data_IF_644512991139
#
_entry.id   IF_644512991139
#
_cell.length_a   1.000
_cell.length_b   1.000
_cell.length_c   1.000
_cell.angle_alpha   90.00
_cell.angle_beta   90.00
_cell.angle_gamma   90.00
#
_symmetry.space_group_name_H-M   'P 1'
#
loop_
_entity.id
_entity.type
_entity.pdbx_description
1 polymer ?
#
# COMPACT_ATOMS: atom_id res chain seq x y z
N UNK A 1 41.01 12.10 -4.20
CA UNK A 1 41.87 11.19 -3.26
C UNK A 1 41.91 11.16 -2.18
N UNK A 2 41.49 9.80 -1.15
CA UNK A 2 41.80 9.80 -0.27
C UNK A 2 42.19 8.31 0.03
N UNK A 3 43.28 7.70 0.36
CA UNK A 3 44.12 6.55 0.50
C UNK A 3 43.50 5.50 1.28
N UNK A 4 44.06 4.54 0.61
CA UNK A 4 43.42 3.25 1.62
C UNK A 4 43.48 3.02 3.30
N UNK A 5 42.96 2.48 3.92
CA UNK A 5 43.33 0.98 4.41
C UNK A 5 42.90 -0.28 4.49
N UNK A 6 43.37 -1.64 3.39
CA UNK A 6 43.23 -2.40 4.19
C UNK A 6 43.20 -2.69 6.17
N UNK A 7 42.20 -3.42 6.17
CA UNK A 7 41.98 -4.84 7.42
C UNK A 7 41.21 -6.21 6.88
N UNK A 8 42.53 -7.17 6.30
CA UNK A 8 41.61 -8.04 6.44
C UNK A 8 41.46 -9.13 7.94
N UNK A 9 40.70 -9.58 7.71
CA UNK A 9 40.61 -10.87 8.68
C UNK A 9 39.08 -11.42 8.08
N UNK A 10 39.59 -12.23 7.24
CA UNK A 10 38.48 -13.56 7.33
C UNK A 10 37.89 -14.34 8.42
N UNK A 11 36.63 -14.14 8.95
CA UNK A 11 36.40 -15.20 9.55
C UNK A 11 35.18 -15.72 9.16
N UNK A 12 36.14 -17.41 8.79
CA UNK A 12 34.86 -17.96 8.29
C UNK A 12 34.58 -18.52 9.91
N UNK A 13 33.51 -18.08 10.12
CA UNK A 13 32.26 -18.76 10.99
C UNK A 13 31.43 -19.72 10.76
N UNK A 14 31.50 -20.87 10.08
CA UNK A 14 30.78 -22.76 9.80
C UNK A 14 30.34 -22.94 11.44
N UNK A 15 29.17 -21.91 11.36
CA UNK A 15 27.85 -22.80 12.51
C UNK A 15 26.81 -23.28 11.72
N UNK A 16 27.54 -24.65 11.46
CA UNK A 16 25.69 -25.38 10.99
C UNK A 16 24.78 -25.31 12.88
N UNK A 17 24.03 -25.17 12.66
CA UNK A 17 23.10 -25.44 13.73
C UNK A 17 21.51 -25.24 13.27
N UNK A 18 21.95 -26.73 13.75
CA UNK A 18 20.36 -27.22 14.08
C UNK A 18 19.47 -27.02 13.09
N UNK A 19 18.65 -27.71 12.48
CA UNK A 19 17.14 -28.19 12.15
C UNK A 19 16.46 -28.45 13.07
N UNK A 20 15.07 -27.04 13.21
CA UNK A 20 13.83 -27.56 14.03
C UNK A 20 13.30 -27.59 12.51
N UNK A 21 12.12 -28.98 12.68
CA UNK A 21 10.89 -29.06 11.65
C UNK A 21 10.33 -28.02 12.10
N UNK A 22 9.57 -27.18 11.42
CA UNK A 22 8.67 -26.27 11.34
C UNK A 22 7.63 -27.53 10.77
N UNK A 23 6.86 -27.47 11.65
CA UNK A 23 5.35 -28.80 10.81
C UNK A 23 4.81 -28.30 9.76
N UNK A 24 4.98 -28.51 8.46
CA UNK A 24 4.14 -28.35 7.47
C UNK A 24 3.04 -28.84 7.55
N UNK A 25 2.06 -27.97 7.94
CA UNK A 25 0.55 -28.30 7.59
C UNK A 25 -0.18 -27.48 9.16
N UNK A 26 -0.51 -26.28 8.93
CA UNK A 26 -1.43 -26.15 10.19
C UNK A 26 -1.31 -24.45 10.10
N UNK A 27 -1.25 -23.65 9.31
CA UNK A 27 -1.36 -21.88 9.34
C UNK A 27 -2.59 -21.97 9.60
N UNK A 28 -3.34 -21.78 10.46
CA UNK A 28 -4.69 -21.03 11.11
C UNK A 28 -4.52 -19.75 10.44
N UNK A 29 -3.81 -19.17 10.07
CA UNK A 29 -3.55 -17.90 8.71
C UNK A 29 -5.06 -18.40 8.04
N UNK A 30 -6.28 -17.98 7.93
CA UNK A 30 -7.64 -18.70 6.73
C UNK A 30 -6.74 -17.92 5.74
N UNK A 31 -6.08 -19.37 4.78
CA UNK A 31 -5.78 -19.16 3.37
C UNK A 31 -6.81 -17.79 2.35
N UNK A 32 -6.09 -16.83 1.88
CA UNK A 32 -7.03 -16.08 1.19
C UNK A 32 -8.07 -14.91 1.66
N UNK A 33 -7.63 -14.56 2.89
CA UNK A 33 -8.20 -13.24 3.29
C UNK A 33 -7.90 -12.13 2.42
N UNK A 34 -8.72 -11.65 1.95
CA UNK A 34 -8.62 -9.72 1.00
C UNK A 34 -9.20 -9.03 1.51
N UNK A 35 -8.78 -7.32 1.89
CA UNK A 35 -9.53 -6.29 1.85
C UNK A 35 -9.59 -5.35 1.33
N UNK A 36 -10.53 -4.97 0.88
CA UNK A 36 -11.06 -3.71 0.21
C UNK A 36 -10.36 -2.57 0.33
N UNK A 37 -10.04 -1.59 -0.41
CA UNK A 37 -8.95 -0.42 -0.01
C UNK A 37 -10.41 0.53 -0.55
N UNK A 38 -10.78 1.73 0.19
CA UNK A 38 -12.17 2.48 -0.04
C UNK A 38 -11.80 3.76 0.83
N UNK A 39 -12.76 4.60 0.45
CA UNK A 39 -12.48 6.14 1.18
C UNK A 39 -13.86 6.83 0.83
N UNK A 40 -13.56 8.30 0.83
CA UNK A 40 -14.51 9.46 0.51
C UNK A 40 -13.54 10.12 -0.19
N UNK A 41 -14.31 10.65 -1.68
CA UNK A 41 -13.96 12.01 -2.27
C UNK A 41 -14.77 13.30 -1.91
N UNK A 42 -14.13 14.14 -1.83
CA UNK A 42 -14.87 15.85 -1.49
C UNK A 42 -14.59 16.43 -2.08
N UNK A 43 -14.55 17.76 -1.98
CA UNK A 43 -14.72 18.80 -2.99
C UNK A 43 -14.57 18.89 -4.49
N UNK A 44 -14.34 17.58 -4.89
CA UNK A 44 -14.38 17.73 -6.24
C UNK A 44 -15.40 18.41 -7.41
N UNK A 45 -14.80 19.13 -8.08
CA UNK A 45 -15.60 19.81 -9.04
C UNK A 45 -16.82 19.11 -9.84
N UNK A 46 -18.17 19.73 -9.97
CA UNK A 46 -18.96 19.25 -11.21
C UNK A 46 -18.22 18.49 -12.38
N UNK A 47 -18.31 17.87 -12.76
CA UNK A 47 -17.60 17.60 -14.15
C UNK A 47 -15.71 17.40 -14.17
N UNK A 48 -15.68 17.21 -12.93
CA UNK A 48 -13.95 17.11 -12.72
C UNK A 48 -13.91 15.63 -12.84
N UNK A 49 -12.58 14.77 -12.98
CA UNK A 49 -11.95 13.55 -12.75
C UNK A 49 -10.84 13.70 -12.04
N UNK A 50 -10.79 12.69 -10.61
CA UNK A 50 -9.46 12.59 -10.21
C UNK A 50 -9.34 10.89 -10.55
N UNK A 51 -8.14 10.92 -10.37
CA UNK A 51 -7.34 9.58 -10.59
C UNK A 51 -6.61 8.93 -9.26
N UNK A 52 -6.90 8.35 -8.93
CA UNK A 52 -6.31 7.77 -7.71
C UNK A 52 -5.64 6.27 -7.81
N UNK A 53 -4.22 6.14 -7.41
CA UNK A 53 -3.90 4.74 -7.82
C UNK A 53 -3.95 4.10 -6.32
N UNK A 54 -3.43 2.93 -6.23
CA UNK A 54 -3.42 2.19 -5.22
C UNK A 54 -2.37 0.88 -5.36
N UNK A 55 -1.07 1.69 -4.85
CA UNK A 55 0.19 0.42 -5.14
C UNK A 55 0.90 0.49 -6.03
N UNK A 56 0.99 1.54 -6.81
CA UNK A 56 1.56 2.09 -7.78
C UNK A 56 0.95 1.37 -9.50
N UNK A 57 -0.35 0.66 -9.38
CA UNK A 57 -0.95 0.15 -10.43
C UNK A 57 -2.53 -0.27 -10.21
N UNK A 58 -2.93 -0.04 -8.94
CA UNK A 58 -4.62 0.04 -9.08
C UNK A 58 -5.49 1.71 -9.38
N UNK A 59 -5.60 1.92 -10.17
CA UNK A 59 -5.66 2.87 -10.74
C UNK A 59 -7.44 2.85 -10.82
N UNK A 60 -7.75 4.10 -9.89
CA UNK A 60 -10.11 4.38 -10.34
C UNK A 60 -10.13 6.08 -10.47
N UNK A 61 -10.61 5.92 -11.96
CA UNK A 61 -11.00 6.95 -11.76
C UNK A 61 -12.37 7.39 -11.22
N UNK A 62 -12.78 9.12 -10.17
CA UNK A 62 -13.62 8.98 -9.58
C UNK A 62 -13.81 10.34 -10.65
N UNK A 63 -15.35 10.39 -10.62
CA UNK A 63 -16.22 11.56 -11.72
C UNK A 63 -16.97 12.55 -10.45
N UNK A 64 -17.47 12.08 -9.34
CA UNK A 64 -17.89 12.46 -8.15
C UNK A 64 -17.68 12.79 -6.79
N UNK A 65 -17.92 13.54 -5.73
CA UNK A 65 -18.00 13.26 -4.65
C UNK A 65 -18.58 12.36 -4.09
N UNK A 66 -18.02 11.65 -3.20
CA UNK A 66 -18.74 10.86 -2.01
C UNK A 66 -17.87 9.25 -2.02
N UNK A 67 -18.55 8.30 -1.39
CA UNK A 67 -17.75 6.66 -1.58
C UNK A 67 -16.71 6.45 -2.51
N UNK A 68 -15.76 5.58 -2.62
CA UNK A 68 -15.10 5.14 -3.73
C UNK A 68 -14.27 3.97 -2.77
N UNK A 69 -14.38 2.84 -3.82
CA UNK A 69 -13.53 1.42 -3.34
C UNK A 69 -12.73 1.28 -4.94
N UNK A 70 -11.50 0.64 -4.62
CA UNK A 70 -10.54 0.38 -5.66
C UNK A 70 -10.79 -0.97 -6.22
N UNK A 71 -10.99 -1.56 -7.10
CA UNK A 71 -11.06 -2.66 -7.75
C UNK A 71 -10.41 -4.07 -7.48
N UNK A 72 -9.47 -4.05 -7.40
CA UNK A 72 -8.53 -5.03 -6.54
C UNK A 72 -8.38 -5.04 -5.42
N UNK A 73 -8.88 -5.85 -4.82
CA UNK A 73 -8.51 -6.23 -2.94
C UNK A 73 -7.22 -6.16 -2.97
N UNK A 74 -6.40 -5.88 -1.51
CA UNK A 74 -5.07 -6.44 -1.49
C UNK A 74 -5.29 -7.79 -0.11
N UNK A 75 -3.90 -8.37 -0.06
CA UNK A 75 -3.86 -9.75 0.34
C UNK A 75 -3.61 -9.17 2.29
N UNK A 76 -4.25 -10.13 2.86
CA UNK A 76 -4.25 -10.05 4.31
C UNK A 76 -2.46 -9.65 4.16
N UNK A 77 -2.02 -9.05 5.62
CA UNK A 77 -0.96 -8.83 6.03
C UNK A 77 0.00 -7.80 4.72
N UNK A 78 -0.61 -8.00 3.85
CA UNK A 78 -0.45 -6.30 2.92
C UNK A 78 -0.48 -4.97 3.05
N UNK A 79 0.47 -3.86 2.62
CA UNK A 79 0.13 -2.86 2.52
C UNK A 79 -0.19 -2.18 1.76
N UNK A 80 -0.97 -0.77 1.38
CA UNK A 80 -1.64 0.31 0.63
C UNK A 80 -1.05 1.36 0.76
N UNK A 81 -0.99 1.75 -0.37
CA UNK A 81 -0.54 3.48 -0.46
C UNK A 81 -1.07 3.69 -1.87
N UNK A 82 -2.17 4.86 -0.96
CA UNK A 82 -3.34 5.84 -1.86
C UNK A 82 -2.94 6.75 -2.40
N UNK A 83 -2.10 7.30 -3.67
CA UNK A 83 -2.13 8.62 -4.00
C UNK A 83 -3.08 8.89 -4.99
N UNK A 84 -2.80 10.30 -5.52
CA UNK A 84 -3.71 11.17 -6.78
C UNK A 84 -2.44 11.29 -8.17
N UNK A 85 -2.94 9.93 -9.10
CA UNK A 85 -2.11 9.87 -9.95
C UNK A 85 -2.39 10.99 -11.36
N UNK A 86 -3.85 11.69 -10.94
CA UNK A 86 -4.00 12.52 -12.29
C UNK A 86 -4.91 13.90 -11.17
N UNK A 87 -4.90 14.74 -11.31
CA UNK A 87 -5.52 15.74 -10.58
C UNK A 87 -6.66 16.35 -11.28
N UNK A 88 -7.96 16.73 -11.16
CA UNK A 88 -8.72 17.05 -11.95
C UNK A 88 -8.36 18.25 -12.51
N UNK A 89 -8.42 19.05 -13.61
CA UNK A 89 -8.48 20.31 -14.47
C UNK A 89 -8.80 21.56 -13.20
N UNK A 90 -7.90 22.55 -12.97
CA UNK A 90 -7.92 23.39 -12.13
C UNK A 90 -8.17 23.52 -10.55
N UNK A 91 -7.83 22.05 -10.55
CA UNK A 91 -8.37 21.57 -9.10
C UNK A 91 -6.84 20.98 -8.65
N UNK A 92 -6.40 20.78 -7.09
CA UNK A 92 -5.67 19.68 -6.53
C UNK A 92 -6.50 19.03 -5.40
N UNK A 93 -5.94 17.72 -5.71
CA UNK A 93 -6.01 16.89 -4.48
C UNK A 93 -5.15 16.28 -3.78
N UNK A 94 -5.41 16.39 -2.42
CA UNK A 94 -4.40 15.66 -1.41
C UNK A 94 -5.36 14.49 -0.91
N UNK A 95 -4.57 13.43 -0.42
CA UNK A 95 -4.95 12.52 0.72
C UNK A 95 -4.48 12.13 1.79
N UNK A 96 -5.22 11.51 2.38
CA UNK A 96 -4.98 11.43 3.97
C UNK A 96 -5.50 10.12 4.47
N UNK A 97 -4.63 9.25 5.23
CA UNK A 97 -4.95 8.13 5.63
C UNK A 97 -4.72 7.06 4.39
N UNK A 98 -3.14 7.86 3.59
CA UNK A 98 -3.07 6.80 2.05
C UNK A 98 -2.29 5.84 2.19
N UNK A 99 -1.26 5.22 3.96
CA UNK A 99 -1.03 4.41 3.85
C UNK A 99 -1.19 3.83 4.86
N UNK A 100 -0.86 2.40 4.60
CA UNK A 100 -1.17 1.62 5.75
C UNK A 100 -0.41 0.33 5.33
N UNK A 101 0.01 -0.67 6.70
CA UNK A 101 0.90 -1.73 6.37
C UNK A 101 0.60 -3.02 6.27
N UNK A 102 -0.72 -3.37 7.27
CA UNK A 102 -1.29 -4.14 7.89
C UNK A 102 -2.58 -3.94 7.97
N UNK A 103 -3.94 -3.72 7.18
CA UNK A 103 -4.87 -3.75 7.40
C UNK A 103 -5.62 -5.55 7.79
N UNK A 104 -6.21 -5.74 9.13
CA UNK A 104 -7.17 -6.64 9.80
C UNK A 104 -8.39 -6.61 9.43
N UNK A 105 -8.87 -5.81 8.35
CA UNK A 105 -10.16 -5.35 7.92
C UNK A 105 -10.02 -4.48 6.53
N UNK A 106 -11.29 -4.55 5.86
CA UNK A 106 -11.36 -3.56 4.76
C UNK A 106 -11.37 -1.49 5.27
N UNK A 107 -10.29 -1.00 4.47
CA UNK A 107 -10.32 0.09 4.75
C UNK A 107 -10.79 1.18 3.91
N UNK A 108 -12.11 2.06 4.76
CA UNK A 108 -13.01 2.62 4.28
C UNK A 108 -12.58 4.02 4.66
N UNK A 109 -11.60 4.35 5.35
CA UNK A 109 -11.67 5.56 5.89
C UNK A 109 -10.38 6.50 5.24
N UNK A 110 -10.20 6.18 3.63
CA UNK A 110 -8.97 6.66 2.53
C UNK A 110 -9.82 8.44 2.77
N UNK A 111 -9.08 9.45 3.01
CA UNK A 111 -10.07 10.79 2.40
C UNK A 111 -9.29 11.46 1.46
N UNK A 112 -9.98 11.87 -0.01
CA UNK A 112 -9.55 12.92 -0.61
C UNK A 112 -10.22 13.87 -0.98
N UNK A 113 -9.21 14.81 -1.00
CA UNK A 113 -10.17 16.39 -0.43
C UNK A 113 -9.54 17.09 -1.51
N UNK A 114 -9.98 17.53 -2.57
CA UNK A 114 -10.14 18.53 -3.83
C UNK A 114 -10.53 19.62 -3.46
N UNK A 115 -9.63 20.86 -4.14
CA UNK A 115 -9.59 22.52 -3.78
C UNK A 115 -9.13 23.16 -4.61
#
# INVERSE_FOLDING_TARGET
>A
MNKAILLAASVLLAACGGGGGYDSGGSNTPAGLTYSIGGTVSGLNAGGTVVLQNNGGNDLSVTANGPFTFSAPINYATGYDVSVLTNPTGQTCSVTNAIGGYPGMSVTNVAVTCH
#
